data_IF_074416530791
#
_entry.id   IF_074416530791
#
_cell.length_a   1.000
_cell.length_b   1.000
_cell.length_c   1.000
_cell.angle_alpha   90.00
_cell.angle_beta   90.00
_cell.angle_gamma   90.00
#
_symmetry.space_group_name_H-M   'P 1'
#
loop_
_entity.id
_entity.type
_entity.pdbx_description
1 polymer ?
#
# COMPACT_ATOMS: atom_id res chain seq x y z
N UNK A 1 0.43 18.92 7.66
CA UNK A 1 1.01 18.60 6.58
C UNK A 1 0.66 19.00 5.31
N UNK A 2 1.87 20.04 4.30
CA UNK A 2 1.18 20.15 3.18
C UNK A 2 1.16 19.12 2.15
N UNK A 3 0.02 19.04 1.29
CA UNK A 3 0.16 18.00 -0.17
C UNK A 3 1.88 18.09 -0.69
N UNK A 4 2.51 19.13 -0.58
CA UNK A 4 3.48 19.41 -1.33
C UNK A 4 4.67 18.66 -0.44
N UNK A 5 4.93 18.59 0.97
CA UNK A 5 5.58 18.21 1.27
C UNK A 5 5.69 16.69 1.46
N UNK A 6 4.49 16.60 1.91
CA UNK A 6 4.19 15.01 1.59
C UNK A 6 4.68 13.91 0.49
N UNK A 7 4.59 14.81 -0.85
CA UNK A 7 4.59 14.44 -2.21
C UNK A 7 6.36 14.72 -2.14
N UNK A 8 7.21 15.53 -1.82
CA UNK A 8 8.69 15.16 -1.72
C UNK A 8 9.05 14.35 -0.77
N UNK A 9 8.62 14.09 0.42
CA UNK A 9 9.06 12.92 1.50
C UNK A 9 8.84 11.73 0.57
N UNK A 10 7.62 11.17 -0.19
CA UNK A 10 7.03 10.09 -0.75
C UNK A 10 7.98 9.82 -1.92
N UNK A 11 8.22 10.95 -2.65
CA UNK A 11 9.39 10.45 -3.76
C UNK A 11 10.83 10.42 -3.25
N UNK A 12 11.23 11.26 -2.14
CA UNK A 12 12.21 10.88 -1.60
C UNK A 12 12.36 9.71 -0.81
N UNK A 13 11.18 8.56 -0.30
CA UNK A 13 11.29 7.57 0.06
C UNK A 13 11.38 6.30 -0.96
N UNK A 14 10.64 6.56 -1.44
CA UNK A 14 10.61 5.84 -3.51
C UNK A 14 12.10 5.56 -4.01
N UNK A 15 12.77 7.05 -3.92
CA UNK A 15 14.09 7.26 -4.28
C UNK A 15 15.06 6.24 -3.81
N UNK A 16 15.18 6.53 -2.13
CA UNK A 16 15.92 5.32 -1.25
C UNK A 16 15.51 3.90 -1.67
N UNK A 17 14.72 3.36 -1.56
CA UNK A 17 13.62 1.99 -2.24
C UNK A 17 14.05 1.96 -3.41
N UNK A 18 14.51 2.16 -4.49
CA UNK A 18 14.79 2.48 -5.85
C UNK A 18 16.63 1.80 -6.12
N UNK A 19 16.82 3.10 -5.47
CA UNK A 19 18.55 3.01 -5.07
C UNK A 19 18.85 1.87 -4.56
N UNK A 20 18.29 1.25 -3.02
CA UNK A 20 18.57 -0.18 -2.53
C UNK A 20 18.19 -1.05 -3.48
N UNK A 21 17.48 -1.23 -4.43
CA UNK A 21 16.87 -2.34 -5.54
C UNK A 21 18.35 -2.37 -6.75
N UNK A 22 18.74 -0.61 -6.83
CA UNK A 22 19.68 -0.84 -7.94
C UNK A 22 20.97 -1.64 -7.60
N UNK A 23 21.60 -1.18 -6.10
CA UNK A 23 22.29 -1.43 -5.30
C UNK A 23 22.76 -2.87 -5.53
N UNK A 24 21.56 -3.53 -5.24
CA UNK A 24 21.45 -5.42 -5.37
C UNK A 24 21.56 -6.00 -6.67
N UNK A 25 22.15 -4.84 -7.70
CA UNK A 25 22.33 -6.16 -8.90
C UNK A 25 21.03 -5.72 -10.06
N UNK A 26 19.73 -5.80 -9.60
CA UNK A 26 18.50 -6.46 -10.05
C UNK A 26 17.93 -4.98 -10.89
N UNK A 27 17.36 -5.37 -12.05
CA UNK A 27 16.29 -4.27 -12.66
C UNK A 27 15.63 -4.18 -12.04
N UNK A 28 14.95 -3.10 -11.94
CA UNK A 28 14.22 -1.98 -11.26
C UNK A 28 12.93 -3.00 -11.53
N UNK A 29 12.73 -3.12 -12.91
CA UNK A 29 11.63 -3.59 -13.38
C UNK A 29 10.44 -5.53 -12.60
N UNK A 30 11.86 -5.49 -11.93
CA UNK A 30 11.41 -7.37 -11.75
C UNK A 30 10.67 -6.78 -10.37
N UNK A 31 10.50 -5.36 -10.03
CA UNK A 31 9.74 -5.50 -8.47
C UNK A 31 8.74 -4.75 -9.22
N UNK A 32 8.11 -4.56 -10.31
CA UNK A 32 6.88 -4.28 -10.94
C UNK A 32 6.07 -5.35 -11.34
N UNK A 33 5.47 -6.37 -10.27
CA UNK A 33 4.32 -7.54 -10.63
C UNK A 33 2.85 -6.55 -11.06
N UNK A 34 2.30 -6.68 -11.83
CA UNK A 34 0.70 -6.21 -12.14
C UNK A 34 -0.42 -7.52 -11.26
N UNK A 35 0.07 -8.32 -11.21
CA UNK A 35 -0.56 -9.07 -10.39
C UNK A 35 -1.10 -8.61 -8.74
N UNK A 36 0.96 -8.77 -8.16
CA UNK A 36 0.94 -7.67 -6.94
C UNK A 36 0.58 -7.19 -6.49
N UNK A 37 0.15 -5.48 -7.76
CA UNK A 37 -0.20 -4.23 -7.21
C UNK A 37 -1.42 -4.19 -7.36
N UNK A 38 -2.42 -5.57 -8.42
CA UNK A 38 -3.95 -5.39 -8.24
C UNK A 38 -4.16 -5.91 -6.87
N UNK A 39 -3.36 -6.89 -6.08
CA UNK A 39 -3.74 -8.04 -5.18
C UNK A 39 -4.33 -6.87 -4.15
N UNK A 40 -2.47 -5.86 -3.38
CA UNK A 40 -2.40 -5.48 -2.45
C UNK A 40 -2.79 -3.99 -2.32
N UNK A 41 -2.28 -3.26 -3.01
CA UNK A 41 -3.21 -2.02 -2.68
C UNK A 41 -4.68 -1.85 -3.76
N UNK A 42 -4.73 -2.12 -4.87
CA UNK A 42 -5.51 -1.51 -5.74
C UNK A 42 -6.73 -2.07 -4.96
N UNK A 43 -7.03 -3.92 -4.99
CA UNK A 43 -8.39 -4.39 -4.47
C UNK A 43 -8.61 -4.00 -2.78
N UNK A 44 -7.91 -4.02 -2.07
CA UNK A 44 -7.83 -3.49 -0.96
C UNK A 44 -8.66 -1.82 -0.87
N UNK A 45 -7.98 -1.53 -1.92
CA UNK A 45 -8.65 0.45 -2.06
C UNK A 45 -9.93 0.03 -2.47
N UNK A 46 -10.29 -0.67 -3.52
CA UNK A 46 -11.89 -1.22 -4.47
C UNK A 46 -12.89 -1.12 -2.96
N UNK A 47 -12.28 -2.47 -2.29
CA UNK A 47 -13.02 -2.79 -0.98
C UNK A 47 -13.74 -1.78 0.14
N UNK A 48 -12.32 -0.52 -0.09
CA UNK A 48 -12.51 0.04 1.18
C UNK A 48 -13.46 1.38 0.81
N UNK A 49 -13.59 1.48 -0.76
CA UNK A 49 -14.65 2.59 -1.75
C UNK A 49 -15.83 1.70 -0.92
N UNK A 50 -16.36 1.05 -1.00
CA UNK A 50 -17.73 0.57 -0.65
C UNK A 50 -18.39 1.04 0.39
N UNK A 51 -17.42 1.05 1.49
CA UNK A 51 -17.22 1.66 2.57
C UNK A 51 -17.62 2.99 3.28
N UNK A 52 -16.32 3.72 2.55
CA UNK A 52 -16.12 4.83 1.80
C UNK A 52 -16.34 5.17 0.78
N UNK A 53 -17.86 6.39 0.55
CA UNK A 53 -18.03 6.75 -0.87
C UNK A 53 -16.75 7.82 -0.52
N UNK A 54 -16.12 8.03 -2.39
CA UNK A 54 -15.15 8.69 -3.01
C UNK A 54 -15.36 10.57 -2.56
N UNK A 55 -17.07 10.78 -2.33
CA UNK A 55 -17.11 12.27 -1.73
C UNK A 55 -16.31 12.03 0.00
N UNK A 56 -16.69 11.23 0.72
CA UNK A 56 -15.99 10.85 2.12
C UNK A 56 -14.92 11.12 1.58
N UNK A 57 -13.81 9.75 1.02
CA UNK A 57 -12.26 9.90 0.74
C UNK A 57 -12.23 11.10 0.50
N UNK A 58 -12.76 12.49 -0.21
CA UNK A 58 -12.30 13.52 -0.66
C UNK A 58 -12.32 14.40 0.56
N UNK A 59 -13.33 14.27 1.99
CA UNK A 59 -13.36 15.00 2.67
C UNK A 59 -12.17 14.80 3.61
N UNK A 60 -11.70 13.32 3.47
CA UNK A 60 -11.18 13.06 4.42
C UNK A 60 -9.08 13.47 4.17
N UNK A 61 -9.14 13.43 2.79
CA UNK A 61 -7.83 14.03 2.03
C UNK A 61 -7.72 15.40 2.37
N UNK A 62 -8.99 16.20 2.11
CA UNK A 62 -8.95 17.66 2.49
C UNK A 62 -8.76 17.93 3.73
N UNK A 63 -9.09 17.43 4.77
CA UNK A 63 -8.95 17.61 6.40
C UNK A 63 -7.46 17.16 6.39
N UNK A 64 -7.00 16.25 5.49
CA UNK A 64 -5.64 15.62 6.39
C UNK A 64 -4.54 16.79 5.92
N UNK A 65 -4.94 16.98 4.46
CA UNK A 65 -3.87 17.96 4.29
C UNK A 65 -4.43 19.54 4.18
N UNK A 66 -5.62 19.72 4.68
CA UNK A 66 -5.78 21.36 4.98
C UNK A 66 -4.50 22.29 6.39
N UNK A 67 -4.50 23.04 6.18
CA UNK A 67 -3.34 23.77 7.86
C UNK A 67 -4.82 24.86 8.07
N UNK A 68 -6.16 24.76 8.29
CA UNK A 68 -7.26 25.08 8.99
C UNK A 68 -7.10 24.81 10.54
N UNK A 69 -6.64 25.77 11.18
CA UNK A 69 -6.98 25.75 12.90
C UNK A 69 -8.07 25.43 13.30
N UNK A 70 -8.97 25.61 12.30
CA UNK A 70 -10.32 25.12 13.01
C UNK A 70 -10.58 23.23 12.38
N UNK A 71 -9.83 22.54 13.13
CA UNK A 71 -9.94 20.76 12.43
C UNK A 71 -11.16 20.74 13.50
N UNK A 72 -11.92 19.78 11.86
CA UNK A 72 -13.07 18.58 12.02
C UNK A 72 -12.81 17.82 12.79
N UNK A 73 -12.95 17.36 14.28
CA UNK A 73 -12.52 16.33 14.79
C UNK A 73 -13.54 14.83 14.45
N UNK A 74 -14.47 15.58 14.14
CA UNK A 74 -15.21 14.01 13.49
C UNK A 74 -14.57 13.63 12.53
N UNK A 75 -14.55 14.57 11.20
CA UNK A 75 -13.82 13.94 9.88
C UNK A 75 -12.33 13.60 10.15
N UNK A 76 -11.41 14.04 11.56
CA UNK A 76 -10.36 13.66 11.93
C UNK A 76 -10.58 11.95 12.30
N UNK A 77 -11.36 11.68 13.09
CA UNK A 77 -11.39 10.18 13.73
C UNK A 77 -11.77 9.28 12.17
N UNK A 78 -12.71 9.92 11.83
CA UNK A 78 -13.21 9.03 10.51
C UNK A 78 -12.23 8.91 9.46
N UNK A 79 -10.83 9.83 9.72
CA UNK A 79 -9.50 9.62 8.94
C UNK A 79 -8.81 8.65 9.28
N UNK A 80 -8.65 8.77 10.99
CA UNK A 80 -7.95 7.74 11.35
C UNK A 80 -8.47 6.18 11.40
N UNK A 81 -9.59 6.43 11.20
CA UNK A 81 -10.08 4.90 10.95
C UNK A 81 -10.18 4.53 9.59
N UNK A 82 -10.60 5.18 8.88
CA UNK A 82 -10.20 4.77 7.41
C UNK A 82 -9.02 4.13 6.46
N UNK A 83 -7.38 5.15 7.61
CA UNK A 83 -6.61 4.59 7.38
C UNK A 83 -5.89 3.15 8.26
N UNK A 84 -6.79 3.37 9.48
CA UNK A 84 -6.58 2.21 10.35
C UNK A 84 -7.42 0.37 9.18
N UNK A 85 -8.27 0.79 9.16
CA UNK A 85 -9.16 -0.30 8.32
C UNK A 85 -8.40 -0.65 6.24
N UNK A 86 -7.99 0.85 6.13
CA UNK A 86 -6.90 0.49 4.95
C UNK A 86 -5.86 -0.28 5.08
N UNK A 87 -5.18 -0.19 5.90
CA UNK A 87 -3.97 -0.80 6.08
C UNK A 87 -4.08 -2.25 6.65
N UNK A 88 -5.59 -2.83 7.42
CA UNK A 88 -5.41 -4.22 7.66
C UNK A 88 -5.99 -4.81 6.41
N UNK A 89 -6.99 -4.25 5.78
CA UNK A 89 -7.25 -4.84 4.08
C UNK A 89 -5.80 -4.99 3.11
N UNK A 90 -4.98 -3.89 3.26
CA UNK A 90 -3.38 -4.20 2.80
C UNK A 90 -3.29 -4.98 2.66
N UNK A 91 -2.67 -5.71 4.23
CA UNK A 91 -2.24 -6.62 4.75
C UNK A 91 -2.81 -7.84 4.46
N UNK A 92 -4.15 -7.61 4.37
CA UNK A 92 -4.83 -8.87 3.97
C UNK A 92 -4.58 -9.49 2.73
N UNK A 93 -5.14 -8.02 1.77
CA UNK A 93 -4.53 -8.44 0.20
C UNK A 93 -2.94 -9.22 -0.19
N UNK A 94 -1.71 -8.81 0.83
CA UNK A 94 -0.26 -8.86 1.10
C UNK A 94 -1.01 -10.63 1.51
N UNK A 95 -1.12 -10.81 1.85
CA UNK A 95 -1.07 -12.71 3.09
C UNK A 95 -2.13 -13.12 2.13
N UNK A 96 -3.14 -12.86 1.05
CA UNK A 96 -3.75 -13.54 0.35
C UNK A 96 -2.64 -13.40 -1.30
N UNK A 97 -1.74 -12.44 -1.66
CA UNK A 97 -1.18 -12.68 -3.02
C UNK A 97 -0.11 -13.95 -2.01
N UNK A 98 0.11 -13.73 -0.96
CA UNK A 98 1.52 -14.71 -0.92
C UNK A 98 0.55 -15.90 -0.95
N UNK A 99 -0.47 -16.16 -0.06
CA UNK A 99 -1.03 -17.77 -0.50
C UNK A 99 -0.86 -18.15 -1.80
N UNK A 100 -1.64 -17.24 -3.16
CA UNK A 100 -1.61 -17.07 -4.30
C UNK A 100 -0.49 -17.62 -4.79
N UNK A 101 0.70 -17.00 -4.70
CA UNK A 101 2.38 -17.73 -4.99
C UNK A 101 2.06 -18.95 -5.02
N UNK A 102 2.03 -19.19 -3.19
CA UNK A 102 2.77 -20.59 -2.77
C UNK A 102 1.58 -21.51 -3.51
N UNK A 103 0.09 -21.51 -3.80
CA UNK A 103 -0.50 -22.27 -4.83
C UNK A 103 -0.17 -22.25 -5.68
N UNK A 104 0.11 -21.49 -6.49
CA UNK A 104 1.08 -21.55 -7.71
C UNK A 104 1.80 -22.03 -7.68
N UNK A 105 3.24 -21.99 -7.36
CA UNK A 105 4.52 -22.95 -7.04
C UNK A 105 4.05 -24.52 -6.62
N UNK A 106 3.37 -25.04 -5.84
CA UNK A 106 2.77 -25.90 -5.42
C UNK A 106 2.02 -26.69 -6.81
N UNK A 107 0.95 -25.70 -7.57
CA UNK A 107 0.04 -26.98 -8.41
C UNK A 107 1.67 -26.92 -9.81
N UNK A 108 2.54 -26.01 -9.83
CA UNK A 108 3.32 -26.43 -11.24
C UNK A 108 4.25 -27.85 -10.42
N UNK A 109 4.86 -27.66 -9.49
CA UNK A 109 5.47 -28.45 -8.77
C UNK A 109 4.96 -29.79 -9.20
N UNK A 110 3.52 -29.98 -8.83
CA UNK A 110 3.02 -31.93 -8.77
C UNK A 110 2.77 -31.47 -10.66
N UNK A 111 3.25 -30.77 -11.17
CA UNK A 111 3.10 -31.44 -12.30
C UNK A 111 4.43 -31.29 -13.56
N UNK A 112 5.77 -30.68 -12.79
CA UNK A 112 7.04 -30.38 -13.44
C UNK A 112 7.32 -29.80 -14.57
N UNK A 113 6.17 -28.79 -14.61
CA UNK A 113 5.64 -28.28 -15.90
C UNK A 113 6.65 -27.07 -16.32
N UNK A 114 7.37 -26.40 -15.84
CA UNK A 114 8.17 -25.41 -16.42
C UNK A 114 8.93 -24.69 -14.80
N UNK A 115 9.97 -24.32 -14.95
CA UNK A 115 10.79 -23.70 -13.74
C UNK A 115 10.93 -21.59 -14.00
N UNK A 116 10.37 -21.36 -15.19
CA UNK A 116 9.92 -19.98 -15.78
C UNK A 116 8.40 -19.86 -14.62
N UNK A 117 7.28 -20.67 -14.38
CA UNK A 117 6.23 -20.73 -13.37
C UNK A 117 6.54 -20.43 -12.38
N UNK A 118 7.40 -20.80 -11.61
CA UNK A 118 7.31 -21.62 -10.17
C UNK A 118 8.46 -19.80 -9.89
N UNK A 119 9.64 -19.68 -10.83
CA UNK A 119 10.14 -18.50 -10.71
C UNK A 119 8.83 -17.29 -10.25
N UNK A 120 7.96 -16.91 -11.07
CA UNK A 120 6.97 -15.81 -11.49
C UNK A 120 5.91 -16.33 -10.23
N UNK A 121 5.80 -17.15 -9.66
CA UNK A 121 4.82 -17.28 -8.33
C UNK A 121 5.65 -16.74 -7.28
N UNK A 122 7.11 -17.58 -7.05
CA UNK A 122 8.12 -16.83 -6.31
C UNK A 122 8.02 -15.58 -5.92
N UNK A 123 7.97 -15.01 -6.87
CA UNK A 123 8.06 -13.21 -7.64
C UNK A 123 6.54 -12.68 -6.52
N UNK A 124 5.41 -13.51 -7.32
CA UNK A 124 4.26 -12.83 -6.26
C UNK A 124 4.10 -13.03 -5.03
N UNK A 125 4.66 -13.93 -4.19
CA UNK A 125 4.51 -14.60 -3.06
C UNK A 125 5.81 -13.35 -2.61
N UNK A 126 6.38 -12.84 -2.71
CA UNK A 126 7.66 -12.09 -1.83
C UNK A 126 6.90 -10.84 -2.14
N UNK A 127 6.78 -10.52 -3.70
CA UNK A 127 6.12 -8.64 -4.16
C UNK A 127 5.33 -8.59 -2.81
N UNK A 128 4.37 -9.48 -2.96
CA UNK A 128 3.00 -8.62 -1.97
C UNK A 128 3.11 -7.88 -1.19
N UNK A 129 3.95 -8.91 0.41
CA UNK A 129 4.56 -8.22 1.30
C UNK A 129 5.58 -6.85 1.49
N UNK A 130 5.98 -7.05 0.41
CA UNK A 130 6.95 -5.72 0.16
C UNK A 130 6.19 -4.50 -0.81
N UNK A 131 5.21 -4.79 -1.28
CA UNK A 131 4.21 -3.69 -1.98
C UNK A 131 3.38 -3.07 -0.72
N UNK A 132 2.63 -3.91 0.06
CA UNK A 132 2.04 -4.33 1.52
C UNK A 132 2.92 -3.37 2.52
N UNK A 133 4.39 -3.13 2.35
CA UNK A 133 5.15 -2.78 3.58
C UNK A 133 5.37 -1.47 3.02
N UNK A 134 6.06 -1.10 1.52
CA UNK A 134 5.96 0.32 0.87
C UNK A 134 4.92 0.87 1.19
N UNK A 135 3.57 0.70 0.84
CA UNK A 135 2.54 1.28 0.76
C UNK A 135 1.86 1.78 1.95
N UNK A 136 2.05 0.68 3.35
CA UNK A 136 1.46 0.95 4.51
C UNK A 136 2.30 2.27 4.80
N UNK A 137 3.82 2.14 4.93
CA UNK A 137 4.72 3.02 5.77
C UNK A 137 4.99 3.99 4.18
N UNK A 138 4.27 3.94 3.39
CA UNK A 138 4.67 5.27 2.45
C UNK A 138 3.16 6.21 2.73
N UNK A 139 2.22 5.52 2.25
CA UNK A 139 1.24 6.49 2.25
C UNK A 139 -0.07 6.64 3.83
N UNK A 140 0.44 5.26 4.18
CA UNK A 140 -1.07 5.07 5.38
C UNK A 140 -0.43 5.29 6.48
N UNK A 141 0.87 5.09 6.97
CA UNK A 141 0.78 5.45 8.36
C UNK A 141 1.26 7.11 8.16
N UNK A 142 2.09 8.02 7.73
CA UNK A 142 1.70 9.19 7.49
C UNK A 142 0.67 9.86 7.74
N UNK A 143 -0.20 9.66 6.68
CA UNK A 143 -1.19 10.20 6.34
C UNK A 143 -2.11 10.28 8.29
N UNK A 144 -2.50 8.92 8.36
CA UNK A 144 -2.95 8.66 9.33
C UNK A 144 -2.50 9.39 11.06
N UNK A 145 -1.13 9.37 11.24
CA UNK A 145 -0.20 10.42 11.22
C UNK A 145 -0.56 11.39 11.58
N UNK A 146 -0.47 11.82 10.96
CA UNK A 146 -1.29 13.58 10.57
C UNK A 146 -2.73 13.56 11.25
N UNK A 147 -3.40 12.81 10.72
CA UNK A 147 -4.96 12.80 11.36
C UNK A 147 -4.89 12.97 13.01
N UNK A 148 -3.80 12.20 13.32
CA UNK A 148 -3.66 11.84 14.47
C UNK A 148 -3.64 13.05 15.57
N UNK A 149 -2.18 14.06 14.75
CA UNK A 149 -1.89 14.80 15.24
C UNK A 149 -2.57 15.64 15.21
N UNK A 150 -3.75 16.35 14.74
CA UNK A 150 -4.39 17.33 14.38
C UNK A 150 -5.70 17.16 15.24
N UNK A 151 -5.86 16.02 15.31
CA UNK A 151 -7.11 15.80 16.33
C UNK A 151 -6.36 15.94 17.75
N UNK A 152 -5.32 15.91 18.28
CA UNK A 152 -5.08 15.93 19.59
C UNK A 152 -4.72 17.69 20.48
N UNK A 153 -4.02 18.24 19.02
CA UNK A 153 -3.36 19.48 18.86
C UNK A 153 -4.96 20.24 18.32
#
# INVERSE_FOLDING_TARGET
>A
MTKKRFIFQLLFLLLIISWGIAFGGNPFLLYLDTPSLIITPIAPYIVLSFIYPFSKQGEINREVFSNSEANNKVVLEQAIAFFELFKRLVILGAVLGTFIGFIGIMGYLSEMTEPSIIGRNIGVLAICPFYATVFIYAVIEPLKGVAKKKLIG
#
